data_IF_025275757417
#
_entry.id   IF_025275757417
#
_cell.length_a   1.000
_cell.length_b   1.000
_cell.length_c   1.000
_cell.angle_alpha   90.00
_cell.angle_beta   90.00
_cell.angle_gamma   90.00
#
_symmetry.space_group_name_H-M   'P 1'
#
loop_
_entity.id
_entity.type
_entity.pdbx_description
1 polymer ?
#
# COMPACT_ATOMS: atom_id res chain seq x y z
N UNK A 1 -13.38 14.63 5.44
CA UNK A 1 -14.12 13.70 5.12
C UNK A 1 -13.98 12.70 5.06
N UNK A 2 -14.25 11.24 5.45
CA UNK A 2 -14.06 9.85 6.07
C UNK A 2 -13.08 9.39 4.43
N UNK A 3 -12.14 9.15 4.45
CA UNK A 3 -11.36 8.24 3.85
C UNK A 3 -12.11 7.02 4.10
N UNK A 4 -12.32 6.25 2.85
CA UNK A 4 -12.95 5.11 2.83
C UNK A 4 -11.55 4.32 2.84
N UNK A 5 -11.90 3.28 4.13
CA UNK A 5 -10.97 2.23 3.83
C UNK A 5 -10.60 1.24 3.45
N UNK A 6 -10.07 0.48 2.15
CA UNK A 6 -10.31 0.14 1.19
C UNK A 6 -10.03 -1.64 1.20
N UNK A 7 -10.43 -2.42 0.83
CA UNK A 7 -10.63 -3.94 1.13
C UNK A 7 -9.27 -4.22 1.63
N UNK A 8 -8.88 -5.52 2.37
CA UNK A 8 -7.67 -6.25 2.81
C UNK A 8 -6.40 -6.75 1.59
N UNK A 9 -7.35 -6.48 0.11
CA UNK A 9 -6.51 -7.18 -0.95
C UNK A 9 -5.61 -5.49 -1.45
N UNK A 10 -5.58 -4.18 -1.01
CA UNK A 10 -4.63 -3.55 -1.06
C UNK A 10 -3.35 -3.45 -0.34
N UNK A 11 -2.26 -2.78 -0.49
CA UNK A 11 -1.26 -2.71 0.46
C UNK A 11 -2.00 -1.64 2.07
N UNK A 12 -1.22 -1.95 2.93
CA UNK A 12 -1.70 -1.50 4.22
C UNK A 12 -1.61 0.13 4.25
N UNK A 13 -2.65 0.59 4.71
CA UNK A 13 -2.58 2.26 4.67
C UNK A 13 -3.54 2.96 3.55
N UNK A 14 -3.44 2.08 2.32
CA UNK A 14 -4.17 2.46 1.04
C UNK A 14 -5.26 3.34 1.03
N UNK A 15 -5.91 4.42 0.41
CA UNK A 15 -6.75 5.03 0.47
C UNK A 15 -7.12 5.85 -0.76
N UNK A 16 -8.72 6.10 -0.97
CA UNK A 16 -8.67 7.02 -1.84
C UNK A 16 -8.85 8.69 -1.21
N UNK A 17 -8.22 9.50 -1.92
CA UNK A 17 -8.02 10.71 -1.49
C UNK A 17 -9.25 11.63 -1.96
N UNK A 18 -9.26 13.35 -1.99
CA UNK A 18 -10.04 14.09 -1.72
C UNK A 18 -10.66 14.27 -3.61
N UNK A 19 -9.80 13.79 -4.35
CA UNK A 19 -9.54 13.93 -5.49
C UNK A 19 -10.44 12.70 -6.18
N UNK A 20 -10.89 11.44 -5.45
CA UNK A 20 -11.06 10.15 -5.64
C UNK A 20 -9.72 9.66 -6.09
N UNK A 21 -9.19 9.63 -5.94
CA UNK A 21 -7.87 8.67 -6.78
C UNK A 21 -7.29 7.71 -5.74
N UNK A 22 -6.42 6.78 -6.41
CA UNK A 22 -5.92 5.95 -5.38
C UNK A 22 -4.88 6.41 -4.75
N UNK A 23 -4.52 6.09 -3.63
CA UNK A 23 -3.42 6.67 -2.89
C UNK A 23 -2.59 5.06 -2.37
N UNK A 24 -1.71 4.50 -2.70
CA UNK A 24 -0.77 3.50 -2.15
C UNK A 24 0.49 4.22 -1.81
N UNK A 25 1.36 3.74 -0.50
CA UNK A 25 1.87 4.00 -0.26
C UNK A 25 2.39 5.64 0.82
N UNK A 26 0.82 6.39 0.30
CA UNK A 26 1.12 7.52 0.41
C UNK A 26 1.52 8.67 -1.16
N UNK A 27 1.50 7.80 -2.08
CA UNK A 27 1.34 8.09 -3.37
C UNK A 27 0.22 7.95 -4.51
N UNK A 28 -0.28 9.20 -4.66
CA UNK A 28 -1.40 8.89 -5.94
C UNK A 28 -1.51 8.31 -7.13
N UNK A 29 -1.57 7.49 -7.71
CA UNK A 29 -1.40 6.61 -8.53
C UNK A 29 -1.35 6.81 -10.08
N UNK A 30 -2.56 8.08 -10.33
CA UNK A 30 -2.43 8.62 -11.43
C UNK A 30 -1.17 9.64 -11.63
N UNK A 31 -0.97 10.10 -10.96
CA UNK A 31 0.91 11.22 -10.39
C UNK A 31 1.87 9.82 -11.19
N UNK A 32 1.63 8.53 -10.14
CA UNK A 32 2.79 7.82 -10.60
C UNK A 32 2.64 7.22 -11.87
N UNK A 33 1.49 7.16 -12.74
CA UNK A 33 0.74 6.45 -14.46
C UNK A 33 1.51 7.25 -14.86
N UNK A 34 1.41 9.27 -14.54
CA UNK A 34 1.54 10.27 -15.73
C UNK A 34 2.67 10.48 -15.49
N UNK A 35 3.75 10.08 -14.49
CA UNK A 35 5.20 10.41 -14.30
C UNK A 35 6.35 8.95 -14.72
N UNK A 36 5.70 7.94 -14.56
CA UNK A 36 6.39 6.35 -14.76
C UNK A 36 5.82 5.80 -16.36
N UNK A 37 4.74 6.20 -16.66
CA UNK A 37 3.79 5.65 -17.77
C UNK A 37 3.48 4.51 -17.48
N UNK A 38 2.57 3.64 -18.59
CA UNK A 38 1.87 2.22 -18.40
C UNK A 38 2.14 1.30 -19.04
N UNK A 39 2.05 0.01 -19.06
CA UNK A 39 1.54 -0.31 -17.76
C UNK A 39 3.16 -0.67 -16.31
N UNK A 40 2.50 -0.16 -15.15
CA UNK A 40 3.62 -0.24 -13.98
C UNK A 40 3.28 -1.01 -13.13
N UNK A 41 3.68 -1.82 -12.34
CA UNK A 41 4.22 -2.37 -11.08
C UNK A 41 4.26 -1.51 -10.18
N UNK A 42 3.93 -1.23 -9.19
CA UNK A 42 3.56 -0.13 -7.70
C UNK A 42 4.08 -1.23 -6.69
N UNK A 43 5.10 -0.96 -6.21
CA UNK A 43 5.35 -1.81 -4.38
C UNK A 43 5.17 -0.92 -3.46
N UNK A 44 4.68 -1.16 -2.34
CA UNK A 44 4.69 -0.59 -1.02
C UNK A 44 5.87 -0.86 0.39
N UNK A 45 7.14 -0.69 0.36
CA UNK A 45 7.83 -1.19 0.68
C UNK A 45 8.04 -1.65 2.33
N UNK A 46 7.25 -0.25 2.69
CA UNK A 46 6.60 -0.59 4.37
C UNK A 46 5.48 -1.33 4.41
N UNK A 47 5.03 -1.87 3.73
CA UNK A 47 3.57 -3.07 4.25
C UNK A 47 4.25 -3.90 3.65
N UNK A 48 5.67 -4.54 2.79
CA UNK A 48 6.38 -5.60 2.44
C UNK A 48 7.16 -5.94 3.27
N UNK A 49 7.72 -5.13 4.28
CA UNK A 49 8.74 -5.11 5.18
C UNK A 49 7.54 -5.53 6.20
N UNK A 50 6.39 -4.85 6.71
CA UNK A 50 5.82 -5.07 7.54
C UNK A 50 5.31 -6.37 7.95
N UNK A 51 4.72 -7.02 7.16
CA UNK A 51 4.66 -8.81 6.73
C UNK A 51 5.76 -9.53 6.77
N UNK A 52 6.72 -9.13 6.55
CA UNK A 52 7.27 -9.95 6.67
C UNK A 52 8.36 -9.96 8.02
N UNK A 53 8.36 -9.07 8.90
CA UNK A 53 8.98 -8.95 10.18
C UNK A 53 7.59 -9.79 10.84
N UNK A 54 5.98 -9.38 10.85
CA UNK A 54 5.26 -9.97 11.39
C UNK A 54 5.65 -11.62 10.61
N UNK A 55 5.57 -12.18 9.60
CA UNK A 55 6.21 -13.58 9.92
C UNK A 55 7.29 -14.07 10.87
N UNK A 56 8.72 -13.47 10.01
CA UNK A 56 9.66 -13.95 11.57
C UNK A 56 9.28 -13.51 12.52
N UNK A 57 8.81 -12.39 13.68
CA UNK A 57 7.99 -12.76 15.06
C UNK A 57 7.61 -13.64 15.05
N UNK A 58 6.22 -14.35 14.43
CA UNK A 58 5.23 -15.47 14.85
C UNK A 58 6.24 -16.83 14.91
N UNK A 59 6.96 -16.58 14.34
CA UNK A 59 8.37 -18.10 14.67
C UNK A 59 9.11 -17.81 15.57
N UNK A 60 9.39 -16.91 15.50
CA UNK A 60 10.89 -16.20 16.27
C UNK A 60 9.78 -16.40 18.55
N UNK A 61 8.92 -16.03 18.06
CA UNK A 61 8.07 -16.03 19.39
C UNK A 61 7.50 -17.58 20.09
N UNK A 62 7.49 -18.72 18.87
CA UNK A 62 7.14 -19.92 19.34
C UNK A 62 8.76 -20.95 19.60
N UNK A 63 9.85 -20.41 19.59
CA UNK A 63 10.68 -20.96 20.15
C UNK A 63 11.58 -20.63 21.07
#
# INVERSE_FOLDING_TARGET
MAATVLNHVYPLGTRVNERGHLEVGGCDVVELAERFGTPAYVYVEDDMRARARSYLEAFASRT
#
